data_IF_141420374991
#
_entry.id   IF_141420374991
#
_cell.length_a   1.000
_cell.length_b   1.000
_cell.length_c   1.000
_cell.angle_alpha   90.00
_cell.angle_beta   90.00
_cell.angle_gamma   90.00
#
_symmetry.space_group_name_H-M   'P 1'
#
loop_
_entity.id
_entity.type
_entity.pdbx_description
1 polymer ?
#
# COMPACT_ATOMS: atom_id res chain seq x y z
N UNK A 1 10.74 -22.23 -50.08
CA UNK A 1 11.34 -20.67 -50.53
C UNK A 1 11.97 -20.11 -49.00
N UNK A 2 13.17 -19.78 -49.00
CA UNK A 2 14.52 -19.88 -48.08
C UNK A 2 13.63 -19.15 -46.78
N UNK A 3 14.37 -19.55 -45.58
CA UNK A 3 14.12 -19.32 -44.04
C UNK A 3 15.48 -18.05 -43.47
N UNK A 4 15.21 -18.30 -42.21
CA UNK A 4 16.16 -17.46 -41.42
C UNK A 4 15.59 -16.18 -40.73
N UNK A 5 15.26 -16.10 -39.60
CA UNK A 5 16.60 -16.25 -38.19
C UNK A 5 16.94 -14.95 -37.44
N UNK A 6 16.96 -15.07 -36.08
CA UNK A 6 17.49 -13.83 -35.30
C UNK A 6 16.81 -12.67 -35.36
N UNK A 7 16.06 -12.32 -34.22
CA UNK A 7 16.78 -12.58 -33.10
C UNK A 7 16.08 -13.45 -31.87
N UNK A 8 17.06 -14.08 -31.07
CA UNK A 8 17.27 -15.14 -29.82
C UNK A 8 16.74 -13.83 -28.79
N UNK A 9 15.86 -14.13 -28.08
CA UNK A 9 16.57 -13.45 -26.19
C UNK A 9 15.93 -15.47 -25.84
N UNK A 10 16.96 -15.92 -25.53
CA UNK A 10 17.24 -17.21 -24.72
C UNK A 10 16.22 -17.67 -23.51
N UNK A 11 15.25 -18.33 -23.76
CA UNK A 11 15.64 -19.58 -22.22
C UNK A 11 14.87 -18.92 -21.31
N UNK A 12 14.62 -18.91 -19.89
CA UNK A 12 14.65 -20.32 -19.12
C UNK A 12 12.84 -20.98 -18.89
N UNK A 13 12.52 -22.29 -19.35
CA UNK A 13 11.92 -22.80 -18.71
C UNK A 13 12.47 -23.50 -17.24
N UNK A 14 12.31 -22.41 -16.34
CA UNK A 14 12.50 -22.46 -14.47
C UNK A 14 13.76 -21.22 -14.37
N UNK A 15 12.88 -20.44 -13.47
CA UNK A 15 13.72 -19.66 -12.76
C UNK A 15 12.57 -19.96 -11.26
N UNK A 16 12.95 -20.99 -10.35
CA UNK A 16 13.63 -21.07 -9.30
C UNK A 16 13.60 -19.63 -8.00
N UNK A 17 12.47 -19.98 -7.21
CA UNK A 17 12.66 -19.89 -6.06
C UNK A 17 13.64 -18.61 -5.69
N UNK A 18 14.07 -17.53 -5.06
CA UNK A 18 14.81 -16.41 -4.13
C UNK A 18 15.60 -15.56 -4.86
N UNK A 19 15.46 -14.79 -5.97
CA UNK A 19 16.13 -13.57 -6.55
C UNK A 19 15.11 -12.54 -7.19
N UNK A 20 13.74 -12.08 -7.03
CA UNK A 20 12.64 -10.79 -7.60
C UNK A 20 12.82 -10.00 -6.35
N UNK A 21 13.38 -10.15 -5.35
CA UNK A 21 12.40 -9.23 -4.39
C UNK A 21 14.00 -8.22 -4.26
N UNK A 22 15.24 -8.55 -4.35
CA UNK A 22 15.75 -7.37 -4.50
C UNK A 22 16.10 -6.13 -5.49
N UNK A 23 14.59 -5.82 -5.69
CA UNK A 23 14.18 -4.65 -6.38
C UNK A 23 13.78 -3.52 -5.27
N UNK A 24 14.50 -2.76 -5.30
CA UNK A 24 13.82 -1.40 -4.60
C UNK A 24 12.91 -0.63 -4.85
N UNK A 25 11.86 -1.12 -3.66
CA UNK A 25 10.42 -0.95 -3.46
C UNK A 25 9.62 -2.67 -4.03
N UNK A 26 10.21 -3.46 -3.67
CA UNK A 26 9.60 -4.58 -3.58
C UNK A 26 9.27 -5.41 -2.06
N UNK A 27 8.48 -6.26 -1.91
CA UNK A 27 8.13 -6.48 -0.46
C UNK A 27 8.09 -7.52 -0.42
N UNK A 28 9.31 -8.60 0.15
CA UNK A 28 8.25 -10.22 0.77
C UNK A 28 7.74 -10.74 1.66
N UNK A 29 7.03 -11.77 0.94
CA UNK A 29 5.81 -11.82 1.41
C UNK A 29 6.50 -12.89 2.45
N UNK A 30 5.95 -13.62 3.78
CA UNK A 30 6.57 -14.72 4.52
C UNK A 30 6.70 -16.08 3.98
N UNK A 31 5.66 -16.31 2.93
CA UNK A 31 5.59 -17.39 1.94
C UNK A 31 6.95 -17.40 1.06
N UNK A 32 7.62 -16.53 0.93
CA UNK A 32 9.06 -16.11 0.40
C UNK A 32 8.64 -15.59 -1.47
N UNK A 33 7.65 -15.48 -1.51
CA UNK A 33 6.57 -14.72 -2.65
C UNK A 33 6.81 -13.26 -2.89
N UNK A 34 7.47 -12.39 -3.69
CA UNK A 34 7.82 -10.79 -4.01
C UNK A 34 6.42 -10.47 -4.48
N UNK A 35 5.64 -9.31 -4.08
CA UNK A 35 5.11 -8.31 -4.36
C UNK A 35 5.71 -7.09 -4.36
N UNK A 36 4.63 -5.88 -5.39
CA UNK A 36 5.31 -4.82 -5.34
C UNK A 36 5.28 -3.98 -3.87
N UNK A 37 5.87 -3.27 -3.23
CA UNK A 37 5.60 -2.86 -2.13
C UNK A 37 4.70 -2.16 -1.82
N UNK A 38 4.17 -1.42 -2.70
CA UNK A 38 2.94 -0.58 -2.55
C UNK A 38 1.67 -1.67 -3.12
N UNK A 39 1.56 -2.88 -2.93
CA UNK A 39 0.77 -4.06 -2.24
C UNK A 39 1.61 -4.48 -0.47
N UNK A 40 2.11 -3.26 -0.25
CA UNK A 40 2.09 -3.92 1.40
C UNK A 40 0.87 -2.63 1.81
N UNK A 41 -0.01 -3.39 2.85
CA UNK A 41 -0.87 -2.37 3.46
C UNK A 41 -2.18 -2.18 2.71
N UNK A 42 -2.24 -2.38 1.56
CA UNK A 42 -2.92 -1.92 0.69
C UNK A 42 -4.96 -1.98 0.98
N UNK A 43 -4.82 -3.31 1.69
CA UNK A 43 -6.12 -3.64 1.86
C UNK A 43 -6.54 -5.13 1.22
N UNK A 44 -5.51 -5.45 0.48
CA UNK A 44 -6.02 -6.57 -0.56
C UNK A 44 -4.69 -7.64 -0.56
N UNK A 45 -5.10 -9.15 0.31
CA UNK A 45 -4.19 -10.01 0.18
C UNK A 45 -3.48 -10.45 -1.26
N UNK A 46 -2.52 -10.05 -1.63
CA UNK A 46 -1.88 -10.02 -2.42
C UNK A 46 -0.93 -11.32 -2.02
N UNK A 47 -0.24 -11.35 -1.34
CA UNK A 47 0.45 -12.98 -0.43
C UNK A 47 -0.15 -13.55 -0.38
N UNK A 48 -0.25 -14.99 -0.44
CA UNK A 48 -0.92 -16.36 -0.43
C UNK A 48 -1.07 -16.66 1.21
N UNK A 49 0.12 -16.27 1.77
CA UNK A 49 -0.26 -15.94 3.18
C UNK A 49 -1.02 -14.61 3.75
N UNK A 50 -1.33 -13.61 3.12
CA UNK A 50 -1.81 -12.54 3.61
C UNK A 50 -0.41 -12.00 4.57
N UNK A 51 0.85 -11.83 4.18
CA UNK A 51 1.78 -11.14 5.05
C UNK A 51 2.14 -9.84 5.21
N UNK A 52 1.70 -9.53 3.34
CA UNK A 52 1.42 -8.21 2.97
C UNK A 52 0.59 -7.21 3.86
N UNK A 53 -0.24 -7.92 4.36
CA UNK A 53 -1.46 -7.84 5.33
C UNK A 53 -1.58 -7.72 6.81
N UNK A 54 -0.23 -8.38 7.19
CA UNK A 54 -0.02 -8.50 8.50
C UNK A 54 1.07 -7.74 8.88
N UNK A 55 0.91 -6.80 10.48
CA UNK A 55 1.71 -6.51 10.96
C UNK A 55 2.07 -4.88 10.26
N UNK A 56 0.93 -4.19 9.70
CA UNK A 56 0.83 -3.30 8.82
C UNK A 56 0.84 -2.01 10.00
N UNK A 57 1.23 -1.09 10.14
CA UNK A 57 1.42 -0.34 10.99
C UNK A 57 -0.05 0.83 10.87
N UNK A 58 -0.80 0.37 12.63
CA UNK A 58 -1.95 1.49 12.23
C UNK A 58 -1.70 2.57 11.14
N UNK A 59 -0.84 3.37 11.23
CA UNK A 59 -0.60 4.62 10.76
C UNK A 59 0.06 4.42 9.03
N UNK A 60 0.18 3.68 8.30
CA UNK A 60 -0.25 3.37 7.45
C UNK A 60 -1.76 3.04 6.89
N UNK A 61 -2.11 4.60 7.17
CA UNK A 61 -3.19 5.00 7.06
C UNK A 61 -3.87 4.57 5.78
N UNK A 62 -5.29 3.66 5.48
CA UNK A 62 -5.73 3.02 4.36
C UNK A 62 -6.24 4.48 3.42
N UNK A 63 -5.54 5.81 3.78
CA UNK A 63 -5.82 7.28 3.15
C UNK A 63 -4.45 7.42 2.61
N UNK A 64 -4.52 8.14 1.30
CA UNK A 64 -3.47 8.42 0.63
C UNK A 64 -2.68 9.60 1.84
N UNK A 65 -1.41 10.10 1.30
CA UNK A 65 -0.54 11.00 2.41
C UNK A 65 -1.16 11.97 2.53
N UNK A 66 -1.77 12.68 1.71
CA UNK A 66 -2.11 13.81 2.08
C UNK A 66 -3.75 13.46 2.90
N UNK A 67 -4.54 12.49 3.26
CA UNK A 67 -5.44 12.49 3.26
C UNK A 67 -5.19 12.29 5.42
N UNK A 68 -6.62 12.73 5.60
CA UNK A 68 -6.80 12.14 7.61
C UNK A 68 -7.49 10.94 7.54
N UNK A 69 -6.82 9.80 8.11
CA UNK A 69 -7.51 8.57 8.75
C UNK A 69 -8.46 9.43 9.77
N UNK A 70 -10.33 9.07 9.80
CA UNK A 70 -11.04 9.10 10.67
C UNK A 70 -10.47 8.33 11.71
N UNK A 71 -10.98 7.86 13.09
CA UNK A 71 -10.75 7.56 14.27
C UNK A 71 -11.40 6.02 13.48
N UNK A 72 -12.30 5.90 13.00
CA UNK A 72 -12.83 4.69 12.70
C UNK A 72 -12.27 3.70 11.84
N UNK A 73 -10.92 4.69 11.37
CA UNK A 73 -10.16 4.07 10.51
C UNK A 73 -10.60 3.29 9.08
N UNK A 74 -11.92 3.35 8.24
CA UNK A 74 -12.20 3.59 7.27
C UNK A 74 -12.45 4.67 6.34
N UNK A 75 -12.77 5.77 6.88
CA UNK A 75 -13.19 6.87 6.23
C UNK A 75 -11.56 7.90 6.39
N UNK A 76 -11.75 8.25 5.13
CA UNK A 76 -10.71 9.03 4.75
C UNK A 76 -11.15 10.87 4.27
N UNK A 77 -10.75 11.35 4.92
CA UNK A 77 -10.97 13.03 4.34
C UNK A 77 -9.46 13.84 4.24
N UNK A 78 -9.71 14.60 3.26
CA UNK A 78 -8.27 15.74 2.67
C UNK A 78 -7.96 16.14 3.77
N UNK A 79 -6.54 16.37 4.40
CA UNK A 79 -5.78 16.95 5.51
C UNK A 79 -6.59 17.96 5.92
N UNK A 80 -6.86 19.08 4.93
CA UNK A 80 -7.25 20.10 5.15
C UNK A 80 -8.76 20.60 6.02
N UNK A 81 -9.47 19.58 6.04
CA UNK A 81 -11.08 19.41 6.46
C UNK A 81 -10.92 18.88 8.25
N UNK A 82 -9.64 18.13 8.62
CA UNK A 82 -9.61 18.15 10.03
C UNK A 82 -9.37 19.73 10.27
N UNK A 83 -10.10 19.55 11.68
CA UNK A 83 -10.19 21.05 12.36
C UNK A 83 -10.57 22.35 11.75
N UNK A 84 -11.38 21.80 10.52
CA UNK A 84 -11.55 22.83 10.19
C UNK A 84 -13.28 23.65 10.74
N UNK A 85 -13.89 22.89 11.52
CA UNK A 85 -15.08 22.66 12.10
C UNK A 85 -16.39 22.42 11.98
N UNK A 86 -15.91 21.78 10.79
CA UNK A 86 -17.34 20.98 10.12
C UNK A 86 -16.96 19.13 10.61
N UNK A 87 -17.82 18.41 10.75
CA UNK A 87 -17.84 17.25 11.12
C UNK A 87 -17.60 16.34 9.17
N UNK A 88 -16.67 16.44 9.15
CA UNK A 88 -16.20 15.64 7.47
C UNK A 88 -16.22 14.20 7.81
N UNK A 89 -15.90 13.62 9.07
CA UNK A 89 -15.96 12.34 9.80
C UNK A 89 -16.92 12.06 10.05
N UNK A 90 -17.47 10.85 9.65
CA UNK A 90 -19.00 10.13 10.09
C UNK A 90 -19.04 9.75 11.62
N UNK A 91 -17.80 9.64 12.33
CA UNK A 91 -17.57 10.20 13.52
C UNK A 91 -17.36 11.27 14.41
N UNK A 92 -16.94 12.35 13.60
CA UNK A 92 -16.66 13.42 14.05
C UNK A 92 -15.13 13.54 14.76
N UNK A 93 -14.45 12.73 14.66
CA UNK A 93 -13.02 12.41 15.05
C UNK A 93 -12.28 13.49 14.20
N UNK A 94 -12.29 14.16 13.04
CA UNK A 94 -11.74 14.76 12.43
C UNK A 94 -11.87 16.12 13.30
N UNK A 95 -13.05 16.80 14.26
CA UNK A 95 -12.96 17.99 14.88
C UNK A 95 -12.26 17.76 16.61
N UNK A 96 -11.65 16.37 16.64
CA UNK A 96 -11.90 15.86 17.50
C UNK A 96 -9.99 16.60 18.04
N UNK A 97 -10.09 16.76 19.56
CA UNK A 97 -8.50 17.12 19.51
C UNK A 97 -7.93 18.05 19.00
N UNK A 98 -8.89 19.37 18.35
CA UNK A 98 -8.27 20.50 17.77
C UNK A 98 -7.62 21.19 18.82
N UNK A 99 -6.50 21.45 19.18
CA UNK A 99 -5.75 22.78 19.86
C UNK A 99 -5.94 23.79 19.37
N UNK A 100 -7.31 23.95 20.02
CA UNK A 100 -7.93 25.59 19.56
C UNK A 100 -6.69 26.56 19.75
N UNK A 101 -5.87 27.06 18.49
CA UNK A 101 -4.56 27.72 18.99
C UNK A 101 -5.09 28.79 17.63
N UNK A 102 -6.38 29.10 17.71
CA UNK A 102 -6.28 30.39 16.52
C UNK A 102 -7.31 31.34 17.45
N UNK A 103 -6.51 32.51 17.97
CA UNK A 103 -6.25 33.64 18.13
C UNK A 103 -5.99 34.68 16.81
#
# INVERSE_FOLDING_TARGET
MLPSSLLESQLLPGNNVTTECNIPGNFMCADGKCVPGGWQCDGFPDCFDESDEKGCPKFKSKCAPTFFACANGVHCIIGRFRCNGFSDCPDGSDEENCSKYHA
#
